data_IF_697379804848
#
_entry.id   IF_697379804848
#
_cell.length_a   1.000
_cell.length_b   1.000
_cell.length_c   1.000
_cell.angle_alpha   90.00
_cell.angle_beta   90.00
_cell.angle_gamma   90.00
#
_symmetry.space_group_name_H-M   'P 1'
#
loop_
_entity.id
_entity.type
_entity.pdbx_description
1 polymer ?
#
# COMPACT_ATOMS: atom_id res chain seq x y z
N UNK A 1 31.16 30.51 -27.46
CA UNK A 1 29.87 30.32 -28.10
C UNK A 1 30.08 29.58 -28.61
N UNK A 2 28.90 28.42 -28.82
CA UNK A 2 28.82 27.40 -30.16
C UNK A 2 29.32 26.18 -30.00
N UNK A 3 29.00 25.74 -28.38
CA UNK A 3 28.99 23.95 -28.32
C UNK A 3 27.71 23.59 -27.69
N UNK A 4 26.70 24.04 -27.90
CA UNK A 4 25.24 23.61 -27.12
C UNK A 4 24.09 23.85 -27.92
N UNK A 5 23.96 23.67 -28.66
CA UNK A 5 22.89 24.59 -29.61
C UNK A 5 23.07 23.36 -30.68
N UNK A 6 23.77 22.79 -30.85
CA UNK A 6 23.65 21.46 -31.89
C UNK A 6 22.97 20.06 -31.73
N UNK A 7 22.55 20.00 -30.26
CA UNK A 7 21.92 18.65 -29.76
C UNK A 7 20.39 18.95 -29.61
N UNK A 8 19.39 20.22 -30.63
CA UNK A 8 18.21 20.21 -30.58
C UNK A 8 17.66 20.31 -29.19
N UNK A 9 18.05 20.22 -28.16
CA UNK A 9 17.32 19.96 -26.89
C UNK A 9 17.45 21.05 -25.94
N UNK A 10 17.55 22.52 -26.34
CA UNK A 10 16.83 23.66 -26.11
C UNK A 10 16.27 24.79 -27.32
N UNK A 11 15.13 24.76 -27.13
CA UNK A 11 14.39 25.90 -27.54
C UNK A 11 13.53 26.98 -26.34
N UNK A 12 14.75 27.84 -26.10
CA UNK A 12 14.07 29.35 -25.22
C UNK A 12 13.39 29.94 -25.91
N UNK A 13 12.19 30.11 -25.05
CA UNK A 13 11.26 31.21 -25.53
C UNK A 13 11.15 31.95 -24.20
N UNK A 14 11.39 32.79 -23.81
CA UNK A 14 11.11 33.82 -22.55
C UNK A 14 9.59 34.21 -22.51
N UNK A 15 8.76 33.60 -21.76
CA UNK A 15 7.85 34.20 -21.54
C UNK A 15 7.65 34.20 -19.73
N UNK A 16 6.51 34.94 -19.18
CA UNK A 16 7.07 35.05 -17.57
C UNK A 16 6.51 33.93 -16.83
N UNK A 17 6.58 33.71 -15.65
CA UNK A 17 6.27 33.67 -14.28
C UNK A 17 5.57 32.45 -14.45
N UNK A 18 5.49 31.06 -15.09
CA UNK A 18 5.53 30.15 -14.47
C UNK A 18 6.58 28.68 -14.75
N UNK A 19 7.30 27.98 -14.54
CA UNK A 19 8.40 26.87 -14.66
C UNK A 19 6.68 25.43 -15.01
N UNK A 20 6.77 25.10 -16.10
CA UNK A 20 5.73 23.54 -16.10
C UNK A 20 6.63 23.03 -16.55
N UNK A 21 7.23 21.86 -16.03
CA UNK A 21 7.84 21.06 -16.53
C UNK A 21 6.63 19.61 -17.67
N UNK A 22 7.34 19.38 -17.94
CA UNK A 22 6.59 17.93 -18.80
C UNK A 22 7.77 16.60 -19.58
N UNK A 23 7.22 15.97 -19.09
CA UNK A 23 8.04 14.86 -18.94
C UNK A 23 7.46 14.38 -19.98
N UNK A 24 8.08 13.79 -21.45
CA UNK A 24 8.08 12.62 -22.78
C UNK A 24 8.58 11.50 -21.78
N UNK A 25 7.16 10.67 -21.89
CA UNK A 25 8.04 9.17 -21.34
C UNK A 25 8.28 8.18 -22.33
N UNK A 26 8.02 8.92 -24.01
CA UNK A 26 8.71 8.41 -24.90
C UNK A 26 10.30 7.85 -24.87
N UNK A 27 10.84 8.47 -24.41
CA UNK A 27 12.73 8.43 -24.30
C UNK A 27 12.90 7.78 -23.29
N UNK A 28 12.15 6.85 -22.48
CA UNK A 28 12.30 5.65 -21.29
C UNK A 28 12.31 4.61 -21.98
N UNK A 29 13.41 3.77 -22.69
CA UNK A 29 14.06 2.78 -22.81
C UNK A 29 14.51 2.40 -21.32
N UNK A 30 14.10 1.50 -21.26
CA UNK A 30 14.96 0.91 -19.84
C UNK A 30 16.02 0.26 -20.45
N UNK A 31 17.47 -0.02 -20.16
CA UNK A 31 18.18 -1.24 -20.74
C UNK A 31 17.45 -2.56 -19.95
N UNK A 32 17.48 -3.56 -20.68
CA UNK A 32 16.94 -4.64 -19.90
C UNK A 32 18.36 -5.43 -19.07
N UNK A 33 18.25 -4.71 -17.93
CA UNK A 33 18.92 -5.71 -17.11
C UNK A 33 19.30 -4.35 -15.72
N UNK A 34 18.37 -4.63 -14.95
CA UNK A 34 17.78 -3.82 -13.61
C UNK A 34 18.47 -5.14 -13.15
N UNK A 35 19.42 -4.97 -11.55
CA UNK A 35 20.07 -5.83 -10.97
C UNK A 35 19.09 -7.06 -10.56
N UNK A 36 18.76 -8.13 -10.42
CA UNK A 36 17.44 -8.73 -10.00
C UNK A 36 17.15 -9.23 -8.51
N UNK A 37 18.44 -8.40 -8.10
CA UNK A 37 18.82 -8.41 -6.11
C UNK A 37 18.70 -7.47 -5.65
N UNK A 38 17.80 -6.72 -5.49
CA UNK A 38 16.97 -5.50 -5.16
C UNK A 38 15.43 -5.81 -4.84
N UNK A 39 14.77 -7.01 -5.63
CA UNK A 39 13.59 -7.23 -5.71
C UNK A 39 13.47 -8.25 -4.65
N UNK A 40 14.40 -9.86 -4.57
CA UNK A 40 14.17 -10.54 -3.87
C UNK A 40 14.29 -10.31 -2.28
N UNK A 41 15.32 -9.27 -2.10
CA UNK A 41 15.75 -9.07 -0.75
C UNK A 41 14.47 -8.65 0.82
N UNK A 42 13.62 -7.64 0.04
CA UNK A 42 12.44 -7.08 1.12
C UNK A 42 11.65 -8.33 1.40
N UNK A 43 11.45 -9.35 0.82
CA UNK A 43 10.29 -10.20 0.95
C UNK A 43 11.35 -11.11 2.28
N UNK A 44 12.11 -11.37 2.40
CA UNK A 44 13.20 -12.29 3.26
C UNK A 44 12.92 -11.31 4.67
N UNK A 45 13.04 -9.91 4.46
CA UNK A 45 13.11 -9.19 5.91
C UNK A 45 11.80 -8.94 5.94
N UNK A 46 10.91 -8.76 4.94
CA UNK A 46 9.26 -8.60 6.12
C UNK A 46 9.04 -10.52 6.63
N UNK A 47 9.16 -11.23 6.01
CA UNK A 47 8.52 -12.18 6.73
C UNK A 47 9.76 -12.90 8.00
N UNK A 48 10.83 -12.29 7.71
CA UNK A 48 11.67 -12.84 9.49
C UNK A 48 10.62 -11.53 10.09
N UNK A 49 10.57 -10.11 10.36
CA UNK A 49 9.77 -9.30 11.36
C UNK A 49 8.35 -9.75 11.29
N UNK A 50 7.68 -10.52 10.57
CA UNK A 50 6.40 -11.32 10.93
C UNK A 50 6.39 -12.22 11.97
N UNK A 51 7.43 -13.24 11.74
CA UNK A 51 7.97 -14.40 12.18
C UNK A 51 7.92 -13.82 13.49
N UNK A 52 9.49 -12.51 13.77
CA UNK A 52 9.72 -12.07 15.07
C UNK A 52 8.44 -11.21 15.97
N UNK A 53 7.25 -10.98 15.41
CA UNK A 53 5.94 -10.24 15.75
C UNK A 53 4.85 -10.55 15.98
N UNK A 54 4.49 -11.67 15.48
CA UNK A 54 3.87 -12.75 15.37
C UNK A 54 3.50 -14.40 15.77
N UNK A 55 2.61 -14.62 16.75
CA UNK A 55 2.42 -15.85 17.37
C UNK A 55 1.59 -16.56 17.15
N UNK A 56 1.40 -17.27 15.88
CA UNK A 56 0.09 -17.79 14.82
C UNK A 56 -0.17 -16.30 14.17
N UNK A 57 -1.61 -16.41 14.54
CA UNK A 57 -2.58 -14.96 13.82
C UNK A 57 -2.09 -13.90 14.97
N UNK A 58 -2.04 -13.84 16.46
CA UNK A 58 -1.41 -13.34 17.45
C UNK A 58 -0.59 -12.51 17.49
N UNK A 59 -0.19 -11.36 16.72
CA UNK A 59 0.13 -9.66 17.63
C UNK A 59 0.81 -9.59 18.71
N UNK A 60 2.20 -10.20 18.96
CA UNK A 60 2.63 -10.26 20.26
C UNK A 60 2.64 -8.84 20.71
N UNK A 61 3.25 -7.87 19.77
CA UNK A 61 2.97 -6.83 20.29
C UNK A 61 3.34 -5.36 19.18
N UNK A 62 2.87 -4.30 19.52
CA UNK A 62 3.12 -3.20 18.47
C UNK A 62 4.74 -2.92 17.75
N UNK A 63 5.14 -3.15 16.75
CA UNK A 63 6.60 -2.44 16.87
C UNK A 63 6.75 -0.63 16.97
N UNK A 64 7.83 -0.80 17.44
CA UNK A 64 8.07 0.82 17.84
C UNK A 64 8.97 1.38 17.06
N UNK A 65 9.07 0.38 16.20
CA UNK A 65 10.14 1.02 14.97
C UNK A 65 9.12 0.81 13.47
N UNK A 66 9.44 2.29 12.97
CA UNK A 66 8.32 2.38 11.55
C UNK A 66 8.20 1.37 10.85
N UNK A 67 9.26 1.33 10.12
CA UNK A 67 9.56 0.35 8.97
C UNK A 67 9.04 -1.20 9.61
N UNK A 68 9.44 -1.53 10.41
CA UNK A 68 8.76 -2.80 11.09
C UNK A 68 6.87 -2.72 11.22
N UNK A 69 6.59 -1.52 11.68
CA UNK A 69 5.24 -1.48 12.26
C UNK A 69 4.09 -1.48 10.50
N UNK A 70 4.92 -0.83 9.75
CA UNK A 70 4.55 -0.67 8.22
C UNK A 70 4.27 -2.25 7.76
N UNK A 71 5.61 -3.13 7.81
CA UNK A 71 5.33 -4.75 7.75
C UNK A 71 4.03 -5.24 8.55
N UNK A 72 3.68 -4.56 9.50
CA UNK A 72 2.85 -5.96 10.48
C UNK A 72 1.41 -5.17 9.73
N UNK A 73 1.17 -3.69 9.47
CA UNK A 73 0.25 -2.97 8.97
C UNK A 73 -0.43 -3.79 7.61
N UNK A 74 0.61 -3.98 6.54
CA UNK A 74 0.39 -4.16 5.67
C UNK A 74 -0.39 -5.90 5.71
N UNK A 75 0.39 -6.86 6.77
CA UNK A 75 -0.22 -8.05 6.74
C UNK A 75 -1.67 -8.06 7.40
N UNK A 76 -1.32 -7.09 7.89
CA UNK A 76 -3.31 -7.21 8.95
C UNK A 76 -3.88 -6.19 7.68
N UNK A 77 -3.70 -5.93 6.88
CA UNK A 77 -4.66 -5.21 5.61
C UNK A 77 -5.08 -6.47 4.40
N UNK A 78 -4.22 -7.56 4.93
CA UNK A 78 -4.99 -8.68 4.18
C UNK A 78 -6.07 -9.52 4.93
N UNK A 79 -6.29 -9.03 6.02
CA UNK A 79 -7.88 -9.47 6.09
C UNK A 79 -8.72 -8.70 5.60
N UNK A 80 -8.54 -7.61 4.82
CA UNK A 80 -9.43 -6.67 4.35
C UNK A 80 -9.60 -7.00 2.49
N UNK A 81 -11.45 -6.94 2.56
CA UNK A 81 -11.70 -7.26 1.64
C UNK A 81 -11.86 -5.80 0.41
N UNK A 82 -10.97 -5.42 -0.50
CA UNK A 82 -11.19 -3.75 -0.91
C UNK A 82 -12.76 -3.74 -1.79
N UNK A 83 -12.69 -2.73 -2.06
CA UNK A 83 -14.27 -1.99 -2.66
C UNK A 83 -15.39 -2.57 -1.32
N UNK A 84 -14.99 -2.95 0.06
CA UNK A 84 -16.29 -3.20 0.95
C UNK A 84 -16.01 -2.56 1.98
N UNK A 85 -17.41 -1.90 2.46
CA UNK A 85 -17.47 -1.36 3.53
C UNK A 85 -17.73 -2.08 4.80
N UNK A 86 -17.08 -1.03 5.86
CA UNK A 86 -16.80 -1.93 6.81
C UNK A 86 -17.39 -1.29 7.72
N UNK A 87 -18.59 -1.50 9.06
CA UNK A 87 -18.54 -0.61 10.01
C UNK A 87 -17.05 -0.88 10.96
N UNK A 88 -17.15 0.12 12.23
CA UNK A 88 -16.09 -0.02 13.22
C UNK A 88 -15.77 -0.99 13.32
N UNK A 89 -17.37 -1.76 13.90
CA UNK A 89 -17.07 -3.03 14.93
C UNK A 89 -16.71 -3.95 13.85
N UNK A 90 -17.17 -4.23 12.68
CA UNK A 90 -16.47 -5.24 12.02
C UNK A 90 -14.85 -5.28 11.44
N UNK A 91 -14.69 -3.70 11.58
CA UNK A 91 -12.85 -3.66 11.55
C UNK A 91 -12.38 -4.52 12.98
N UNK A 92 -13.50 -3.86 14.26
CA UNK A 92 -12.44 -4.13 15.84
C UNK A 92 -12.50 -5.98 15.61
N UNK A 93 -13.80 -6.70 14.87
CA UNK A 93 -13.70 -7.91 15.26
C UNK A 93 -12.81 -8.42 14.13
N UNK A 94 -12.21 -8.05 12.64
CA UNK A 94 -11.26 -8.47 12.10
C UNK A 94 -9.76 -8.92 12.65
N UNK A 95 -9.59 -7.20 13.41
CA UNK A 95 -8.47 -7.19 14.05
C UNK A 95 -8.19 -7.68 15.54
N UNK A 96 -9.44 -7.67 16.31
CA UNK A 96 -9.32 -8.78 17.88
C UNK A 96 -8.71 -10.14 17.77
N UNK A 97 -8.70 -11.09 16.42
CA UNK A 97 -7.37 -11.79 16.81
C UNK A 97 -5.91 -11.77 16.75
N UNK A 98 -6.02 -10.19 16.17
CA UNK A 98 -4.52 -10.24 16.04
C UNK A 98 -3.87 -9.31 16.98
N UNK A 99 -4.86 -8.63 18.16
CA UNK A 99 -4.26 -7.81 18.74
C UNK A 99 -5.48 -7.41 19.37
N UNK A 100 -5.29 -7.32 20.80
CA UNK A 100 -6.41 -5.94 21.88
C UNK A 100 -6.46 -4.94 21.47
N UNK A 101 -5.47 -4.06 21.31
CA UNK A 101 -5.52 -3.18 20.94
C UNK A 101 -5.66 -2.70 19.44
N UNK A 102 -7.27 -3.28 19.47
CA UNK A 102 -7.78 -2.73 18.12
C UNK A 102 -8.37 -0.90 17.35
N UNK A 103 -7.87 0.01 18.89
CA UNK A 103 -8.09 1.16 18.28
C UNK A 103 -6.86 1.58 17.52
N UNK A 104 -5.47 1.24 18.48
CA UNK A 104 -3.99 1.73 17.70
C UNK A 104 -4.19 0.99 16.44
N UNK A 105 -4.46 0.28 16.29
CA UNK A 105 -4.09 -0.77 14.65
C UNK A 105 -4.95 -0.12 13.85
N UNK A 106 -6.27 0.20 14.33
CA UNK A 106 -6.99 1.06 13.45
C UNK A 106 -6.69 1.88 12.68
N UNK A 107 -6.28 3.20 13.82
CA UNK A 107 -5.74 4.25 13.56
C UNK A 107 -4.43 4.64 12.75
N UNK A 108 -3.54 3.24 13.27
CA UNK A 108 -2.07 3.55 12.63
C UNK A 108 -2.59 2.65 10.87
N UNK A 109 -3.57 2.03 10.66
CA UNK A 109 -4.06 1.66 9.42
C UNK A 109 -4.55 3.15 8.22
N UNK A 110 -5.48 3.86 9.15
CA UNK A 110 -6.00 5.29 8.38
C UNK A 110 -4.61 6.16 8.73
N UNK A 111 -3.59 6.27 9.51
CA UNK A 111 -2.76 7.22 9.41
C UNK A 111 -1.25 6.79 8.39
N UNK A 112 -1.22 5.64 7.85
CA UNK A 112 -0.82 5.19 6.75
C UNK A 112 -1.35 5.44 5.67
N UNK A 113 -2.63 5.37 5.55
CA UNK A 113 -3.59 5.52 4.57
C UNK A 113 -3.94 4.55 4.15
N UNK A 114 -3.61 3.14 4.27
CA UNK A 114 -4.14 2.04 3.71
C UNK A 114 -5.45 1.86 3.71
N UNK A 115 -6.39 2.12 5.15
CA UNK A 115 -7.90 2.29 5.44
C UNK A 115 -8.35 3.64 5.17
N UNK A 116 -9.45 4.10 4.71
CA UNK A 116 -9.96 5.48 4.72
C UNK A 116 -11.35 5.10 5.81
N UNK A 117 -11.41 6.14 6.35
CA UNK A 117 -12.51 6.36 7.41
C UNK A 117 -13.82 7.54 7.45
N UNK A 118 -14.52 7.40 6.86
CA UNK A 118 -15.82 8.25 6.24
C UNK A 118 -16.94 7.73 7.44
N UNK A 119 -18.04 8.84 8.23
CA UNK A 119 -18.82 8.57 8.68
C UNK A 119 -18.67 7.55 9.79
N UNK A 120 -17.36 6.31 10.42
CA UNK A 120 -17.66 5.25 11.07
C UNK A 120 -17.26 4.20 10.45
N UNK A 121 -17.29 4.41 8.63
CA UNK A 121 -17.15 3.31 7.82
C UNK A 121 -15.87 3.54 7.58
N UNK A 122 -14.93 2.28 7.40
CA UNK A 122 -13.66 1.95 7.28
C UNK A 122 -13.90 1.54 5.56
N UNK A 123 -12.80 1.51 4.89
CA UNK A 123 -12.97 0.46 3.22
C UNK A 123 -11.26 0.86 3.04
N UNK A 124 -10.61 -0.28 2.47
CA UNK A 124 -9.38 -0.07 1.98
C UNK A 124 -9.84 0.65 0.81
N UNK A 125 -8.32 1.75 0.94
CA UNK A 125 -7.76 2.85 0.44
C UNK A 125 -8.27 2.48 -0.99
N UNK A 126 -8.57 3.20 -2.48
CA UNK A 126 -9.01 2.93 -3.69
C UNK A 126 -7.12 3.43 -3.76
N UNK A 127 -6.40 4.29 -3.53
CA UNK A 127 -5.26 4.49 -3.84
C UNK A 127 -4.10 4.39 -2.55
N UNK A 128 -3.43 4.52 -2.87
CA UNK A 128 -2.24 5.29 -1.88
C UNK A 128 -2.34 6.37 -2.02
N UNK A 129 -1.85 7.55 -0.63
CA UNK A 129 -2.06 8.84 -0.47
C UNK A 129 -0.28 9.38 -1.17
N UNK A 130 -0.02 10.41 -1.25
CA UNK A 130 1.59 10.78 -1.80
C UNK A 130 1.97 10.54 -0.64
N UNK A 131 3.59 10.14 -0.86
CA UNK A 131 4.37 10.06 0.39
C UNK A 131 5.34 11.06 0.80
N UNK A 132 5.34 11.34 2.09
CA UNK A 132 6.57 12.59 2.26
C UNK A 132 7.74 11.58 2.38
N UNK A 133 8.78 12.57 2.17
CA UNK A 133 9.82 12.00 2.43
C UNK A 133 10.20 10.44 3.49
N UNK A 134 9.92 10.60 4.89
CA UNK A 134 10.10 10.15 5.83
C UNK A 134 9.18 8.86 5.80
N UNK A 135 8.07 8.50 5.44
CA UNK A 135 6.86 7.96 5.46
C UNK A 135 7.37 7.51 4.19
N UNK A 136 8.05 7.36 3.04
CA UNK A 136 8.17 6.82 2.03
C UNK A 136 9.52 5.81 2.23
N UNK A 137 10.31 6.42 3.10
CA UNK A 137 11.65 5.47 3.74
C UNK A 137 11.16 4.75 4.48
N UNK A 138 9.77 4.70 5.05
CA UNK A 138 9.38 3.75 6.10
C UNK A 138 8.93 2.41 5.61
N UNK A 139 7.93 2.82 4.71
CA UNK A 139 7.33 1.80 3.36
C UNK A 139 7.77 1.47 2.71
N UNK A 140 9.27 1.74 1.99
CA UNK A 140 9.78 1.21 1.30
C UNK A 140 9.36 0.86 -0.18
N UNK A 141 10.42 0.95 -1.46
CA UNK A 141 10.13 1.07 -3.10
C UNK A 141 8.80 0.36 -3.68
N UNK A 142 8.81 -0.99 -2.41
CA UNK A 142 7.79 -1.98 -3.24
C UNK A 142 6.67 -1.86 -2.66
N UNK A 143 6.47 -0.89 -2.08
CA UNK A 143 4.69 -0.29 -1.42
C UNK A 143 3.61 0.04 -2.84
N UNK A 144 4.18 0.54 -3.91
CA UNK A 144 2.96 0.90 -4.97
C UNK A 144 2.50 -0.34 -5.83
N UNK A 145 4.09 -1.58 -5.13
CA UNK A 145 3.31 -2.82 -6.56
C UNK A 145 2.23 -3.41 -5.72
N UNK A 146 3.36 -4.24 -4.19
CA UNK A 146 2.27 -4.62 -3.48
C UNK A 146 1.09 -4.00 -3.05
N UNK A 147 0.48 -3.07 -3.13
CA UNK A 147 -0.74 -2.33 -3.05
C UNK A 147 -1.61 -2.69 -4.36
N UNK A 148 -1.22 -2.65 -5.65
CA UNK A 148 -1.76 -2.83 -6.54
C UNK A 148 -1.97 -4.09 -7.05
N UNK A 149 -1.31 -5.22 -6.31
CA UNK A 149 -1.12 -6.80 -5.92
C UNK A 149 -2.62 -7.26 -5.35
N UNK A 150 -2.81 -6.05 -4.18
CA UNK A 150 -3.37 -6.25 -2.82
C UNK A 150 -4.75 -5.99 -3.51
N UNK A 151 -5.15 -5.42 -4.59
CA UNK A 151 -6.08 -4.53 -4.93
C UNK A 151 -6.49 -5.24 -5.74
N UNK A 152 -5.66 -5.98 -7.03
CA UNK A 152 -6.09 -7.22 -8.39
C UNK A 152 -6.16 -8.49 -7.61
N UNK A 153 -5.32 -8.92 -6.41
CA UNK A 153 -5.73 -9.94 -6.11
C UNK A 153 -7.20 -10.48 -5.09
N UNK A 154 -7.45 -8.95 -4.79
CA UNK A 154 -9.02 -9.34 -3.85
C UNK A 154 -10.15 -9.27 -5.05
N UNK A 155 -10.11 -8.99 -6.52
CA UNK A 155 -10.79 -8.83 -7.46
C UNK A 155 -10.51 -10.40 -8.03
N UNK A 156 -10.05 -10.99 -8.00
CA UNK A 156 -9.99 -12.46 -8.09
C UNK A 156 -10.67 -13.07 -7.01
N UNK A 157 -10.28 -13.05 -5.96
CA UNK A 157 -10.88 -13.51 -4.52
C UNK A 157 -12.36 -13.02 -4.48
N UNK A 158 -13.02 -12.33 -5.24
CA UNK A 158 -14.17 -11.65 -5.15
C UNK A 158 -14.85 -12.29 -6.10
N UNK A 159 -14.32 -12.82 -7.82
CA UNK A 159 -14.80 -13.46 -8.30
C UNK A 159 -15.01 -14.92 -8.31
N UNK A 160 -13.95 -15.47 -6.98
CA UNK A 160 -14.44 -16.40 -6.76
C UNK A 160 -15.14 -16.81 -5.71
N UNK A 161 -15.90 -15.83 -4.92
CA UNK A 161 -16.45 -15.30 -3.91
C UNK A 161 -18.03 -15.74 -4.60
N UNK A 162 -18.11 -14.72 -5.61
CA UNK A 162 -19.47 -15.20 -6.54
C UNK A 162 -20.00 -16.46 -6.53
N UNK A 163 -19.32 -17.58 -6.65
CA UNK A 163 -19.64 -18.84 -6.71
C UNK A 163 -19.95 -19.10 -5.60
N UNK A 164 -20.42 -18.97 -4.32
CA UNK A 164 -20.58 -19.32 -2.62
C UNK A 164 -22.31 -18.61 -3.12
N UNK A 165 -23.20 -19.65 -2.94
CA UNK A 165 -24.62 -18.82 -2.93
C UNK A 165 -24.47 -18.38 -1.30
N UNK A 166 -25.27 -17.28 -1.17
CA UNK A 166 -25.10 -16.85 0.31
C UNK A 166 -25.98 -17.75 1.18
N UNK A 167 -25.35 -17.74 2.12
CA UNK A 167 -25.82 -18.09 3.86
C UNK A 167 -27.49 -17.77 3.82
N UNK A 168 -28.26 -18.84 3.56
CA UNK A 168 -29.73 -19.17 3.80
C UNK A 168 -30.07 -17.99 4.88
N UNK A 169 -30.82 -16.57 5.22
CA UNK A 169 -31.43 -16.13 6.33
C UNK A 169 -32.28 -16.21 6.32
N UNK A 170 -32.33 -17.31 7.37
CA UNK A 170 -33.21 -18.20 8.21
C UNK A 170 -34.19 -16.62 8.90
N UNK A 171 -34.41 -15.81 8.35
CA UNK A 171 -35.71 -15.20 9.76
C UNK A 171 -36.62 -16.39 10.21
N UNK A 172 -37.14 -16.58 10.90
CA UNK A 172 -38.04 -17.22 11.69
C UNK A 172 -38.82 -15.84 12.25
#
# INVERSE_FOLDING_TARGET
MAKLVGAGLVQVTPEAQRRRYRLDLTALRPPLAAPESELTRPLDESAKILRDFFDGERLTQIPAVRKKRVVVLRHLLERFEPERDYPEREVNDLLRPAHEDVATLRRELVDYGYLVRVRGIYRVAARLPERGPTVGQEAGSDEPHWFAELLAGATERALSKVAAPPPDTAFE
#
